data_IF_223709302395
#
_entry.id   IF_223709302395
#
_cell.length_a   1.000
_cell.length_b   1.000
_cell.length_c   1.000
_cell.angle_alpha   90.00
_cell.angle_beta   90.00
_cell.angle_gamma   90.00
#
_symmetry.space_group_name_H-M   'P 1'
#
loop_
_entity.id
_entity.type
_entity.pdbx_description
1 polymer ?
#
# COMPACT_ATOMS: atom_id res chain seq x y z
N UNK A 1 12.44 -17.83 6.15
CA UNK A 1 11.29 -18.97 5.82
C UNK A 1 10.39 -18.98 7.46
N UNK A 2 9.01 -19.02 7.06
CA UNK A 2 8.32 -19.27 8.22
C UNK A 2 7.95 -20.92 8.82
N UNK A 3 8.44 -21.05 10.02
CA UNK A 3 8.29 -21.95 10.59
C UNK A 3 7.55 -22.18 11.63
N UNK A 4 7.38 -23.28 12.49
CA UNK A 4 7.02 -23.40 13.45
C UNK A 4 7.67 -22.79 14.92
N UNK A 5 8.76 -22.84 14.61
CA UNK A 5 10.01 -22.04 15.47
C UNK A 5 9.61 -20.76 15.18
N UNK A 6 9.94 -20.29 14.45
CA UNK A 6 10.02 -18.73 14.04
C UNK A 6 8.42 -18.48 14.46
N UNK A 7 7.51 -18.72 13.76
CA UNK A 7 5.75 -18.90 14.31
C UNK A 7 5.71 -18.51 16.22
N UNK A 8 6.38 -19.71 16.93
CA UNK A 8 6.23 -19.37 18.36
C UNK A 8 6.86 -17.87 18.78
N UNK A 9 7.88 -17.73 18.23
CA UNK A 9 8.68 -16.55 18.82
C UNK A 9 7.50 -15.23 18.43
N UNK A 10 6.93 -15.00 17.03
CA UNK A 10 6.37 -14.23 16.64
C UNK A 10 5.07 -13.59 17.40
N UNK A 11 4.60 -14.95 18.17
CA UNK A 11 3.94 -14.29 19.12
C UNK A 11 3.90 -14.55 20.67
N UNK A 12 5.01 -14.85 21.01
CA UNK A 12 5.54 -14.62 22.28
C UNK A 12 6.36 -13.22 22.50
N UNK A 13 6.56 -12.67 21.00
CA UNK A 13 6.89 -11.35 21.01
C UNK A 13 5.89 -10.19 21.44
N UNK A 14 4.50 -10.73 21.37
CA UNK A 14 3.41 -10.25 21.20
C UNK A 14 3.18 -9.53 20.12
N UNK A 15 3.30 -10.42 18.75
CA UNK A 15 2.21 -10.56 17.62
C UNK A 15 0.34 -11.01 18.13
N UNK A 16 -0.29 -9.86 17.66
CA UNK A 16 -1.59 -10.52 17.62
C UNK A 16 -1.83 -11.54 16.72
N UNK A 17 -1.91 -11.14 15.01
CA UNK A 17 -2.52 -11.59 14.42
C UNK A 17 -1.72 -11.59 13.26
N UNK A 18 -1.25 -12.36 12.62
CA UNK A 18 0.09 -12.88 11.46
C UNK A 18 -1.67 -13.18 10.19
N UNK A 19 -1.12 -12.37 8.72
CA UNK A 19 -1.62 -12.33 7.71
C UNK A 19 -1.09 -13.26 7.10
N UNK A 20 -1.06 -14.24 6.09
CA UNK A 20 -0.36 -15.08 5.67
C UNK A 20 -0.87 -14.87 4.11
N UNK A 21 0.18 -14.38 3.19
CA UNK A 21 0.15 -14.36 1.68
C UNK A 21 0.21 -15.72 1.07
N UNK A 22 -0.88 -16.27 0.35
CA UNK A 22 -0.14 -17.69 -0.50
C UNK A 22 -0.57 -17.05 -2.02
N UNK A 23 0.13 -17.96 -2.59
CA UNK A 23 0.58 -17.40 -4.02
C UNK A 23 1.17 -18.94 -4.91
N UNK A 24 0.73 -19.82 -4.56
CA UNK A 24 1.32 -21.07 -5.73
C UNK A 24 0.05 -22.07 -5.63
N UNK A 25 -0.74 -21.95 -4.72
CA UNK A 25 -1.83 -22.82 -5.06
C UNK A 25 -2.67 -23.36 -3.26
N UNK A 26 -4.03 -23.99 -3.20
CA UNK A 26 -4.44 -24.42 -1.91
C UNK A 26 -3.39 -25.27 -1.05
N UNK A 27 -2.78 -26.30 -1.75
CA UNK A 27 -1.81 -26.91 -1.03
C UNK A 27 -1.17 -25.98 0.20
N UNK A 28 -0.81 -24.61 -0.45
CA UNK A 28 0.12 -24.34 0.77
C UNK A 28 -0.52 -23.75 2.31
N UNK A 29 -1.99 -24.08 2.36
CA UNK A 29 -3.00 -23.88 3.37
C UNK A 29 -2.78 -25.01 4.07
N UNK A 30 -2.62 -26.35 4.12
CA UNK A 30 -2.22 -27.39 4.54
C UNK A 30 -1.28 -27.40 5.27
N UNK A 31 0.13 -26.95 4.66
CA UNK A 31 1.47 -26.61 4.99
C UNK A 31 1.67 -25.64 6.14
N UNK A 32 1.02 -24.74 5.68
CA UNK A 32 0.92 -23.59 6.99
C UNK A 32 0.40 -24.20 8.11
N UNK A 33 -1.07 -24.59 8.00
CA UNK A 33 -1.95 -25.11 9.19
C UNK A 33 -1.04 -25.63 9.77
N UNK A 34 -0.46 -26.88 9.81
CA UNK A 34 0.27 -27.89 9.93
C UNK A 34 1.91 -26.90 11.16
N UNK A 35 2.03 -25.93 10.40
CA UNK A 35 3.10 -25.07 11.08
C UNK A 35 2.23 -24.10 11.96
N UNK A 36 1.55 -24.03 12.03
CA UNK A 36 0.75 -23.37 13.13
C UNK A 36 0.06 -24.38 13.81
N UNK A 37 -0.53 -25.34 14.09
CA UNK A 37 -0.98 -26.53 15.16
C UNK A 37 0.83 -26.78 15.35
N UNK A 38 1.70 -27.12 14.99
CA UNK A 38 3.26 -27.44 15.16
C UNK A 38 3.61 -26.27 16.33
N UNK A 39 2.98 -25.36 16.48
CA UNK A 39 3.36 -23.84 17.45
C UNK A 39 2.04 -23.54 18.78
N UNK A 40 1.60 -24.61 18.24
CA UNK A 40 0.14 -24.60 19.25
C UNK A 40 -0.04 -22.95 19.18
N UNK A 41 -0.70 -21.97 17.62
CA UNK A 41 -0.96 -20.95 17.31
C UNK A 41 -2.47 -20.95 17.00
N UNK A 42 -3.57 -20.59 17.62
CA UNK A 42 -5.13 -21.03 17.73
C UNK A 42 -5.38 -20.55 16.32
N UNK A 43 -6.46 -20.61 15.26
CA UNK A 43 -6.74 -20.01 14.31
C UNK A 43 -7.08 -18.60 14.38
N UNK A 44 -7.68 -18.51 15.34
CA UNK A 44 -8.03 -16.90 15.43
C UNK A 44 -6.47 -15.61 15.15
N UNK A 45 -5.30 -16.34 15.44
CA UNK A 45 -4.47 -15.81 15.57
C UNK A 45 -3.93 -15.20 13.73
N UNK A 46 -4.27 -15.97 13.25
CA UNK A 46 -3.82 -15.80 11.86
C UNK A 46 -4.82 -16.11 10.92
N UNK A 47 -4.46 -15.11 9.64
CA UNK A 47 -5.39 -15.39 8.31
C UNK A 47 -4.92 -15.50 7.29
N UNK A 48 -5.28 -16.02 6.19
CA UNK A 48 -4.99 -16.57 5.21
C UNK A 48 -5.51 -15.77 3.58
N UNK A 49 -4.50 -15.21 2.96
CA UNK A 49 -4.96 -14.25 1.93
C UNK A 49 -4.28 -15.12 0.30
N UNK A 50 -5.52 -15.18 -0.20
CA UNK A 50 -5.27 -16.21 -1.25
C UNK A 50 -5.23 -14.85 -2.27
N UNK A 51 -3.94 -15.24 -3.61
CA UNK A 51 -3.94 -14.70 -4.35
C UNK A 51 -3.91 -14.93 -5.89
N UNK A 52 -4.73 -16.08 -5.57
CA UNK A 52 -5.28 -16.99 -6.99
C UNK A 52 -7.04 -16.92 -6.99
N UNK A 53 -7.65 -17.24 -7.87
CA UNK A 53 -8.79 -17.62 -8.26
C UNK A 53 -10.14 -16.27 -8.31
N UNK A 54 -11.05 -16.54 -7.39
CA UNK A 54 -11.75 -15.49 -7.55
C UNK A 54 -11.58 -14.33 -6.40
N UNK A 55 -10.63 -13.21 -6.88
CA UNK A 55 -10.07 -12.26 -6.26
C UNK A 55 -11.22 -11.30 -5.61
N UNK A 56 -12.23 -11.21 -6.07
CA UNK A 56 -13.69 -10.35 -5.07
C UNK A 56 -13.59 -11.02 -4.18
N UNK A 57 -14.20 -12.56 -3.96
CA UNK A 57 -14.31 -13.41 -2.65
C UNK A 57 -13.34 -13.40 -2.12
N UNK A 58 -11.83 -12.80 -2.19
CA UNK A 58 -11.07 -13.06 -1.56
C UNK A 58 -10.80 -11.50 -0.93
N UNK A 59 -11.64 -10.23 -1.82
CA UNK A 59 -11.40 -9.07 -0.93
C UNK A 59 -9.80 -8.67 -1.35
N UNK A 60 -9.50 -9.26 -2.62
CA UNK A 60 -8.48 -8.74 -3.21
C UNK A 60 -8.35 -7.87 -4.49
N UNK A 61 -7.87 -6.76 -4.35
CA UNK A 61 -8.62 -6.24 -5.62
C UNK A 61 -6.72 -6.06 -6.34
N UNK A 62 -6.91 -6.66 -7.75
CA UNK A 62 -5.86 -6.40 -8.74
C UNK A 62 -5.64 -5.11 -8.77
N UNK A 63 -4.15 -4.53 -9.61
CA UNK A 63 -3.74 -3.68 -9.81
C UNK A 63 -2.79 -3.72 -10.56
N UNK A 64 -2.25 -2.88 -11.75
CA UNK A 64 -1.22 -2.70 -12.61
C UNK A 64 -0.17 -2.19 -11.92
N UNK A 65 0.24 -2.07 -10.79
CA UNK A 65 1.19 -1.46 -9.72
C UNK A 65 1.70 -0.32 -10.61
N UNK A 66 0.67 0.75 -11.41
CA UNK A 66 1.40 1.52 -12.04
C UNK A 66 2.17 1.21 -13.48
N UNK A 67 1.24 0.76 -13.82
CA UNK A 67 1.43 0.25 -15.16
C UNK A 67 2.98 -0.98 -14.98
N UNK A 68 3.63 -1.16 -14.20
CA UNK A 68 4.78 -2.25 -14.15
C UNK A 68 4.07 -3.61 -14.49
N UNK A 69 3.13 -4.09 -13.60
CA UNK A 69 2.49 -5.08 -14.51
C UNK A 69 1.26 -5.35 -15.37
N UNK A 70 1.80 -5.97 -16.26
CA UNK A 70 0.27 -6.41 -17.20
C UNK A 70 -0.40 -7.21 -16.69
N UNK A 71 -1.86 -6.89 -16.15
CA UNK A 71 -2.79 -8.27 -15.28
C UNK A 71 -4.00 -8.03 -16.89
N UNK A 72 -4.13 -9.37 -17.41
CA UNK A 72 -5.59 -9.50 -17.90
C UNK A 72 -6.54 -9.46 -17.11
N UNK A 73 -7.69 -8.33 -18.08
CA UNK A 73 -8.80 -7.63 -17.39
C UNK A 73 -8.65 -6.22 -16.95
N UNK A 74 -7.95 -5.78 -17.01
CA UNK A 74 -7.01 -4.13 -16.81
C UNK A 74 -7.08 -4.01 -18.00
N UNK A 75 -7.64 -3.01 -18.10
CA UNK A 75 -8.15 -1.95 -19.65
C UNK A 75 -7.28 -0.67 -19.17
N UNK A 76 -7.34 0.09 -20.42
CA UNK A 76 -6.75 1.43 -20.85
C UNK A 76 -7.75 2.44 -20.18
N UNK A 77 -9.27 1.84 -20.04
CA UNK A 77 -10.00 2.93 -19.48
C UNK A 77 -10.46 2.95 -18.30
N UNK A 78 -9.49 1.49 -17.29
CA UNK A 78 -9.79 1.43 -16.01
C UNK A 78 -8.72 2.92 -15.80
N UNK A 79 -7.73 3.20 -16.38
CA UNK A 79 -6.86 4.00 -16.28
C UNK A 79 -7.48 5.29 -16.26
N UNK A 80 -8.05 5.65 -17.03
CA UNK A 80 -8.58 6.72 -17.85
C UNK A 80 -9.58 6.93 -16.71
N UNK A 81 -10.76 6.48 -16.38
CA UNK A 81 -11.57 6.51 -15.32
C UNK A 81 -11.60 7.01 -13.98
N UNK A 82 -10.16 6.81 -13.68
CA UNK A 82 -9.20 7.78 -12.49
C UNK A 82 -8.47 8.86 -12.73
N UNK A 83 -8.77 9.90 -13.93
CA UNK A 83 -8.09 11.21 -14.16
C UNK A 83 -9.21 11.49 -13.44
N UNK A 84 -8.41 12.74 -12.82
CA UNK A 84 -9.37 13.66 -12.15
C UNK A 84 -9.97 13.31 -10.79
N UNK A 85 -9.75 12.18 -10.64
CA UNK A 85 -10.00 11.64 -9.13
C UNK A 85 -9.24 12.13 -8.11
N UNK A 86 -9.35 12.43 -6.85
CA UNK A 86 -8.53 12.64 -5.86
C UNK A 86 -7.71 11.12 -5.52
N UNK A 87 -6.67 10.80 -5.07
CA UNK A 87 -5.74 9.92 -4.21
C UNK A 87 -5.45 10.28 -3.23
N UNK A 88 -6.22 9.46 -2.10
CA UNK A 88 -5.51 9.31 -0.90
C UNK A 88 -3.91 8.53 -0.32
N UNK A 89 -3.52 7.49 -0.65
CA UNK A 89 -2.56 7.47 -0.11
C UNK A 89 -1.76 8.01 -0.25
N UNK A 90 -1.05 9.16 -0.26
CA UNK A 90 0.06 9.94 -0.03
C UNK A 90 -0.29 10.73 1.67
N UNK A 91 -1.61 10.66 1.46
CA UNK A 91 -2.07 11.31 3.04
C UNK A 91 -2.31 10.46 4.53
N UNK A 92 -1.86 9.15 4.00
CA UNK A 92 -2.42 8.51 5.16
C UNK A 92 -0.91 7.10 5.60
N UNK A 93 -0.38 7.21 4.35
CA UNK A 93 0.75 5.79 4.68
C UNK A 93 1.81 6.49 3.53
N UNK A 94 3.26 5.88 3.56
CA UNK A 94 4.36 6.02 2.94
C UNK A 94 5.49 4.73 3.03
N UNK A 95 5.74 4.03 1.74
CA UNK A 95 6.11 2.73 1.80
C UNK A 95 7.55 3.20 2.02
N UNK A 96 8.28 2.37 2.82
CA UNK A 96 10.10 2.37 3.00
C UNK A 96 10.16 1.08 2.28
N UNK A 97 11.03 1.14 1.47
CA UNK A 97 11.86 -0.09 0.68
C UNK A 97 12.82 -0.45 1.54
N UNK A 98 12.82 -2.12 1.02
CA UNK A 98 14.46 -2.63 1.60
C UNK A 98 15.77 -2.42 1.53
N UNK A 99 15.91 -1.46 0.85
CA UNK A 99 17.18 -0.54 0.39
C UNK A 99 16.88 0.61 1.49
N UNK A 100 15.83 1.21 2.37
CA UNK A 100 15.69 2.48 3.26
C UNK A 100 15.47 3.51 1.98
N UNK A 101 14.80 3.55 0.88
CA UNK A 101 14.24 4.35 -0.03
C UNK A 101 13.02 4.46 0.41
N UNK A 102 12.56 5.73 0.81
CA UNK A 102 11.19 5.97 0.69
C UNK A 102 10.30 6.53 -0.31
N UNK A 103 9.00 5.45 -0.68
CA UNK A 103 7.93 5.88 -1.99
C UNK A 103 7.31 6.20 -1.15
N UNK A 104 6.54 7.39 -2.37
CA UNK A 104 5.01 8.11 -1.73
C UNK A 104 3.77 7.22 -2.08
N UNK A 105 4.14 6.19 -2.39
CA UNK A 105 2.86 4.92 -2.94
C UNK A 105 3.55 3.61 -2.97
N UNK A 106 3.27 2.79 -2.10
CA UNK A 106 2.89 1.09 -2.82
C UNK A 106 2.69 0.38 -3.55
N UNK A 107 2.62 1.21 -5.18
CA UNK A 107 1.85 0.53 -6.30
C UNK A 107 3.20 1.72 -6.74
N UNK A 108 3.98 2.42 -6.77
CA UNK A 108 5.10 3.23 -7.37
C UNK A 108 6.22 1.82 -7.55
N UNK A 109 5.99 0.69 -8.41
CA UNK A 109 6.63 -0.23 -8.46
C UNK A 109 8.15 -0.18 -9.05
N UNK A 110 8.03 0.61 -9.94
CA UNK A 110 8.84 1.50 -10.95
C UNK A 110 9.87 2.43 -10.05
N UNK A 111 9.51 2.42 -8.90
CA UNK A 111 10.60 3.03 -7.74
C UNK A 111 10.78 4.83 -8.47
N UNK A 112 9.51 5.25 -9.42
CA UNK A 112 9.70 6.63 -10.23
C UNK A 112 9.80 8.22 -9.56
N UNK A 113 9.68 8.06 -8.05
CA UNK A 113 9.34 9.10 -7.45
C UNK A 113 9.88 8.66 -5.81
N UNK A 114 10.98 8.68 -5.68
CA UNK A 114 11.79 8.40 -4.23
C UNK A 114 11.54 10.16 -3.55
N UNK A 115 10.90 10.13 -2.17
CA UNK A 115 10.84 11.18 -1.55
C UNK A 115 11.71 11.46 -0.79
N UNK A 116 12.51 10.50 -0.26
CA UNK A 116 13.19 10.29 1.40
C UNK A 116 14.24 9.36 1.19
N UNK A 117 15.12 9.29 2.27
CA UNK A 117 15.38 7.87 2.38
C UNK A 117 15.56 7.73 4.36
N UNK A 118 15.08 6.71 4.52
CA UNK A 118 15.13 6.49 6.05
C UNK A 118 16.20 6.25 6.76
N UNK A 119 17.13 5.90 6.32
CA UNK A 119 17.98 5.58 7.41
C UNK A 119 19.06 7.17 6.85
N UNK A 120 18.88 8.21 6.42
CA UNK A 120 19.26 9.46 6.43
C UNK A 120 18.64 10.24 6.69
N UNK A 121 17.20 10.20 7.12
CA UNK A 121 16.35 11.37 7.30
C UNK A 121 15.22 10.65 8.40
N UNK A 122 14.28 11.39 9.26
CA UNK A 122 13.39 11.09 10.19
C UNK A 122 12.23 10.23 9.14
N UNK A 123 11.20 10.19 9.74
CA UNK A 123 10.06 9.72 9.29
C UNK A 123 9.09 10.95 8.95
N UNK A 124 9.79 11.97 9.90
CA UNK A 124 8.79 13.08 9.89
C UNK A 124 9.21 13.94 8.90
N UNK A 125 10.62 13.95 8.50
CA UNK A 125 11.20 15.09 7.85
C UNK A 125 10.90 14.51 6.36
N UNK A 126 10.55 13.23 5.80
CA UNK A 126 10.15 12.76 4.61
C UNK A 126 9.13 12.85 4.35
N UNK A 127 8.06 12.68 5.64
CA UNK A 127 6.46 12.90 5.71
C UNK A 127 6.11 14.56 5.39
N UNK A 128 6.67 15.32 5.35
CA UNK A 128 6.67 16.53 5.31
C UNK A 128 7.57 17.23 4.30
N UNK A 129 8.15 16.86 4.25
CA UNK A 129 9.09 17.20 2.40
C UNK A 129 8.71 17.81 1.53
N UNK A 130 9.35 18.46 0.94
CA UNK A 130 8.64 19.08 -0.36
C UNK A 130 8.35 18.38 -1.66
N UNK A 131 9.31 17.04 -1.71
CA UNK A 131 8.82 16.37 -2.94
C UNK A 131 7.52 15.61 -2.62
N UNK A 132 6.63 15.28 -0.74
CA UNK A 132 5.99 14.89 -0.48
C UNK A 132 4.63 15.85 -1.15
N UNK A 133 4.80 16.89 0.10
CA UNK A 133 3.81 18.20 -0.33
C UNK A 133 3.88 17.96 -2.02
N UNK A 134 4.44 18.61 -2.67
CA UNK A 134 4.10 18.37 -4.22
C UNK A 134 3.10 17.39 -5.17
N UNK A 135 3.72 16.08 -4.67
CA UNK A 135 2.55 14.91 -4.68
C UNK A 135 1.22 14.92 -4.59
N UNK A 136 1.19 15.43 -2.92
CA UNK A 136 0.16 15.78 -2.35
C UNK A 136 -1.21 16.75 -3.00
N UNK A 137 -0.18 17.98 -3.13
CA UNK A 137 -1.41 19.13 -3.28
C UNK A 137 -1.71 18.41 -4.98
N UNK A 138 -0.89 17.77 -5.84
CA UNK A 138 -1.35 17.54 -7.20
C UNK A 138 -2.52 16.45 -7.26
N UNK A 139 -1.99 15.47 -6.19
CA UNK A 139 -3.48 14.46 -6.10
C UNK A 139 -4.31 14.66 -5.15
N UNK A 140 -4.55 16.37 -4.35
CA UNK A 140 -5.67 16.51 -3.73
C UNK A 140 -6.48 17.17 -5.10
N UNK A 141 -6.53 17.93 -6.20
CA UNK A 141 -7.17 18.27 -7.37
C UNK A 141 -7.16 17.15 -8.36
N UNK A 142 -6.86 15.86 -7.70
CA UNK A 142 -7.65 14.69 -9.41
C UNK A 142 -6.70 14.46 -10.28
N UNK A 143 -5.17 15.49 -10.22
CA UNK A 143 -3.95 15.37 -11.17
C UNK A 143 -3.34 14.41 -11.33
N UNK A 144 -3.63 13.52 -11.76
CA UNK A 144 -2.90 11.98 -11.92
C UNK A 144 -2.03 11.70 -13.42
N UNK A 145 -1.69 13.00 -14.05
CA UNK A 145 -1.36 13.15 -15.40
C UNK A 145 0.12 12.92 -15.24
N UNK A 146 1.14 13.16 -14.36
CA UNK A 146 2.67 12.70 -14.09
C UNK A 146 2.19 11.04 -13.88
N UNK A 147 3.74 10.57 -14.26
CA UNK A 147 3.75 9.12 -13.89
C UNK A 147 4.37 8.79 -12.28
N UNK A 148 3.95 8.04 -11.84
CA UNK A 148 3.78 6.85 -12.30
C UNK A 148 2.04 6.55 -12.21
N UNK A 149 1.22 7.87 -11.84
CA UNK A 149 -0.23 7.91 -11.54
C UNK A 149 -0.86 8.19 -12.89
N UNK A 150 -0.38 8.25 -14.03
CA UNK A 150 -1.16 8.56 -15.24
C UNK A 150 -1.08 7.07 -15.87
N UNK A 151 -0.23 5.98 -15.14
CA UNK A 151 -0.42 4.49 -15.77
C UNK A 151 -1.46 3.44 -14.30
N UNK A 152 -1.47 4.40 -13.59
CA UNK A 152 -2.17 3.74 -12.51
C UNK A 152 -3.79 2.68 -12.79
N UNK A 153 -4.42 1.68 -12.25
CA UNK A 153 -5.07 1.43 -12.15
C UNK A 153 -5.83 1.33 -10.63
N UNK A 154 -5.34 2.40 -10.09
CA UNK A 154 -5.53 1.82 -8.54
C UNK A 154 -6.75 3.17 -8.31
N UNK A 155 -7.37 2.70 -7.96
CA UNK A 155 -8.94 3.82 -7.23
C UNK A 155 -8.13 4.15 -5.53
N UNK A 156 -7.49 5.32 -5.68
CA UNK A 156 -6.83 5.48 -4.28
C UNK A 156 -7.97 6.48 -3.61
N UNK A 157 -9.14 6.56 -3.77
CA UNK A 157 -9.90 7.70 -2.88
C UNK A 157 -10.93 6.71 -1.92
N UNK A 158 -10.86 5.42 -2.00
CA UNK A 158 -11.86 3.78 -1.84
C UNK A 158 -11.25 3.67 0.10
N UNK A 159 -9.94 3.67 0.02
CA UNK A 159 -9.51 4.28 1.66
C UNK A 159 -8.70 5.39 2.11
N UNK A 160 -8.71 5.50 3.38
CA UNK A 160 -7.87 6.78 4.50
C UNK A 160 -8.52 8.31 4.04
N UNK A 161 -9.58 8.51 3.66
CA UNK A 161 -10.30 9.52 3.32
C UNK A 161 -10.36 10.45 5.14
N UNK A 162 -10.66 9.98 5.65
CA UNK A 162 -10.47 10.72 7.64
C UNK A 162 -9.09 11.76 7.20
N UNK A 163 -7.86 10.78 6.89
CA UNK A 163 -6.78 10.95 6.41
C UNK A 163 -6.34 12.35 5.37
N UNK A 164 -6.99 12.35 4.40
CA UNK A 164 -6.95 12.92 3.27
C UNK A 164 -7.79 14.19 3.69
N UNK A 165 -8.85 14.81 4.08
CA UNK A 165 -9.81 15.64 4.54
C UNK A 165 -8.59 16.47 5.58
N UNK A 166 -8.09 15.44 6.84
CA UNK A 166 -7.43 16.51 7.86
C UNK A 166 -6.26 17.44 6.81
N UNK A 167 -5.15 16.69 6.04
CA UNK A 167 -4.28 17.07 5.60
C UNK A 167 -5.02 17.92 4.56
N UNK A 168 -6.06 18.16 3.69
CA UNK A 168 -6.67 18.97 3.06
C UNK A 168 -6.81 20.42 3.53
N UNK A 169 -7.65 20.29 4.82
CA UNK A 169 -8.17 21.27 5.74
C UNK A 169 -6.76 22.12 6.19
N UNK A 170 -5.87 21.37 6.07
CA UNK A 170 -4.09 22.05 6.34
C UNK A 170 -3.69 22.76 5.09
N UNK A 171 -3.64 22.13 3.83
CA UNK A 171 -3.09 22.92 2.98
C UNK A 171 -4.04 24.55 2.18
N UNK A 172 -5.25 24.00 2.79
CA UNK A 172 -6.23 25.11 2.37
C UNK A 172 -5.98 26.13 3.28
N UNK A 173 -5.91 25.71 4.68
CA UNK A 173 -6.10 27.15 6.09
C UNK A 173 -4.28 27.78 5.44
N UNK A 174 -3.39 26.93 4.79
CA UNK A 174 -2.37 27.70 4.51
C UNK A 174 -1.75 28.16 3.88
N UNK A 175 -2.58 28.16 2.89
CA UNK A 175 -2.43 29.01 1.38
C UNK A 175 -3.62 30.13 1.58
N UNK A 176 -4.64 30.55 2.59
CA UNK A 176 -5.56 31.79 3.18
C UNK A 176 -4.49 32.12 3.91
N UNK A 177 -3.32 32.13 4.46
CA UNK A 177 -2.54 33.14 5.61
C UNK A 177 -0.98 33.66 4.88
N UNK A 178 -0.95 33.41 2.87
CA UNK A 178 -0.44 34.46 2.36
C UNK A 178 -1.22 35.70 2.01
N UNK A 179 -1.50 36.37 2.71
CA UNK A 179 -1.92 38.44 2.90
C UNK A 179 -1.01 38.66 4.04
#
# INVERSE_FOLDING_TARGET
>A
KLDSIYATKLFRAGLDLLYINLYDGIEQIEHFDQIMNNAMISQAQYKYRMHWGDFEKHGLILNNRSGVIDWVGIEESDVESLQGKPCHFPFYYMFVDWNGDVLFCSNDWGREHVVGKFLQQSLHEVWFSKPMNKIRQRLMRGDRSKSPCNKCSVDGSLLGKPSFDLIKDYYESSNNRKD
#
